data_IF_792760104112
#
_entry.id   IF_792760104112
#
_cell.length_a   1.000
_cell.length_b   1.000
_cell.length_c   1.000
_cell.angle_alpha   90.00
_cell.angle_beta   90.00
_cell.angle_gamma   90.00
#
_symmetry.space_group_name_H-M   'P 1'
#
loop_
_entity.id
_entity.type
_entity.pdbx_description
1 polymer ?
#
# COMPACT_ATOMS: atom_id res chain seq x y z
N UNK A 1 -12.61 -24.01 -14.64
CA UNK A 1 -11.06 -24.08 -14.84
C UNK A 1 -10.59 -23.86 -13.65
N UNK A 2 -9.18 -24.79 -13.09
CA UNK A 2 -8.71 -23.79 -11.74
C UNK A 2 -7.33 -23.32 -12.25
N UNK A 3 -7.42 -21.82 -11.75
CA UNK A 3 -6.52 -20.78 -12.48
C UNK A 3 -5.13 -21.36 -11.01
N UNK A 4 -5.08 -22.09 -10.79
CA UNK A 4 -4.01 -22.62 -10.12
C UNK A 4 -2.65 -22.64 -10.06
N UNK A 5 -2.01 -20.97 -9.44
CA UNK A 5 -0.32 -20.77 -9.96
C UNK A 5 0.02 -20.98 -8.29
N UNK A 6 1.47 -20.44 -7.89
CA UNK A 6 2.16 -20.32 -6.52
C UNK A 6 1.73 -19.16 -6.16
N UNK A 7 1.32 -17.82 -6.46
CA UNK A 7 1.16 -16.80 -6.24
C UNK A 7 -0.88 -17.25 -5.39
N UNK A 8 -1.68 -17.47 -6.10
CA UNK A 8 -3.04 -18.28 -5.70
C UNK A 8 -2.58 -19.47 -4.34
N UNK A 9 -1.48 -20.44 -4.61
CA UNK A 9 -1.58 -21.14 -3.26
C UNK A 9 -0.68 -20.48 -1.75
N UNK A 10 0.12 -19.48 -2.43
CA UNK A 10 1.17 -18.84 -1.58
C UNK A 10 -0.30 -17.68 -0.14
N UNK A 11 -0.90 -17.35 -1.41
CA UNK A 11 -2.04 -16.43 -0.34
C UNK A 11 -3.75 -16.92 -0.32
N UNK A 12 -3.92 -18.32 -0.50
CA UNK A 12 -4.39 -19.06 -0.14
C UNK A 12 -6.11 -18.65 -1.59
N UNK A 13 -6.20 -17.94 -2.20
CA UNK A 13 -7.10 -17.73 -3.30
C UNK A 13 -7.24 -18.25 -4.67
N UNK A 14 -8.37 -18.44 -4.84
CA UNK A 14 -8.70 -19.10 -5.93
C UNK A 14 -8.42 -19.02 -7.29
N UNK A 15 -8.57 -17.53 -7.36
CA UNK A 15 -8.39 -16.53 -8.45
C UNK A 15 -7.29 -15.78 -8.90
N UNK A 16 -5.79 -15.69 -9.53
CA UNK A 16 -4.80 -14.96 -9.30
C UNK A 16 -5.12 -13.49 -9.60
N UNK A 17 -5.93 -13.10 -8.73
CA UNK A 17 -7.18 -11.54 -8.97
C UNK A 17 -6.92 -10.79 -7.76
N UNK A 18 -6.42 -9.76 -7.39
CA UNK A 18 -5.72 -8.81 -6.28
C UNK A 18 -7.20 -7.63 -6.56
N UNK A 19 -8.17 -7.39 -5.51
CA UNK A 19 -8.54 -5.96 -5.53
C UNK A 19 -7.91 -4.84 -4.94
N UNK A 20 -7.52 -3.83 -5.79
CA UNK A 20 -6.77 -3.07 -5.48
C UNK A 20 -7.01 -2.21 -4.69
N UNK A 21 -6.17 -1.83 -3.34
CA UNK A 21 -6.29 -0.99 -1.93
C UNK A 21 -6.53 0.68 -2.41
N UNK A 22 -7.88 0.73 -2.45
CA UNK A 22 -8.00 2.20 -3.08
C UNK A 22 -8.36 3.07 -1.74
N UNK A 23 -7.47 4.02 -0.92
CA UNK A 23 -7.71 4.46 0.09
C UNK A 23 -8.78 5.72 -0.29
N UNK A 24 -9.58 5.20 0.87
CA UNK A 24 -11.04 6.22 0.61
C UNK A 24 -11.87 5.53 -0.39
N UNK A 25 -11.86 4.93 -0.69
CA UNK A 25 -12.83 4.07 -1.69
C UNK A 25 -13.23 3.05 -1.23
N UNK A 26 -12.08 2.19 -1.11
CA UNK A 26 -12.30 0.46 -0.75
C UNK A 26 -13.17 0.45 0.75
N UNK A 27 -14.43 -0.22 0.66
CA UNK A 27 -14.87 -0.79 1.85
C UNK A 27 -14.72 -2.23 2.29
N UNK A 28 -15.18 -1.98 3.58
CA UNK A 28 -15.44 -3.64 4.23
C UNK A 28 -16.02 -4.93 3.23
N UNK A 29 -17.28 -3.97 2.77
CA UNK A 29 -18.24 -4.92 2.00
C UNK A 29 -17.21 -5.19 0.14
N UNK A 30 -16.65 -4.30 -0.05
CA UNK A 30 -16.42 -4.88 -1.07
C UNK A 30 -15.03 -5.34 -1.39
N UNK A 31 -13.82 -5.56 -0.10
CA UNK A 31 -13.74 -7.13 0.29
C UNK A 31 -13.61 -7.94 0.69
N UNK A 32 -15.53 -7.70 1.17
CA UNK A 32 -15.83 -9.19 1.22
C UNK A 32 -16.41 -9.59 0.38
N UNK A 33 -16.67 -9.15 -0.46
CA UNK A 33 -17.11 -9.43 -2.09
C UNK A 33 -16.05 -9.89 -2.78
N UNK A 34 -14.72 -9.25 -3.12
CA UNK A 34 -14.03 -9.95 -3.88
C UNK A 34 -13.12 -11.08 -3.40
N UNK A 35 -12.85 -11.36 -1.61
CA UNK A 35 -13.01 -12.80 -1.27
C UNK A 35 -13.76 -13.76 -1.62
N UNK A 36 -15.00 -13.80 -1.18
CA UNK A 36 -15.94 -14.39 -1.53
C UNK A 36 -16.30 -14.45 -2.89
N UNK A 37 -15.77 -13.71 -3.93
CA UNK A 37 -15.80 -14.40 -5.19
C UNK A 37 -14.67 -15.01 -6.02
N UNK A 38 -13.57 -15.32 -4.80
CA UNK A 38 -12.47 -16.31 -5.19
C UNK A 38 -11.54 -15.55 -5.60
N UNK A 39 -11.25 -13.91 -5.28
CA UNK A 39 -9.65 -13.07 -5.52
C UNK A 39 -9.71 -13.00 -4.61
N UNK A 40 -8.30 -11.35 -4.22
CA UNK A 40 -7.89 -11.51 -2.75
C UNK A 40 -8.91 -10.07 -2.53
N UNK A 41 -9.52 -9.43 -1.70
CA UNK A 41 -9.77 -8.15 -1.32
C UNK A 41 -8.33 -7.96 -0.51
N UNK A 42 -8.17 -6.30 -0.54
CA UNK A 42 -7.35 -5.24 -0.02
C UNK A 42 -8.19 -4.97 0.33
N UNK A 43 -8.25 -4.30 1.71
CA UNK A 43 -8.83 -3.42 2.92
C UNK A 43 -7.49 -2.59 2.90
N UNK A 44 -7.72 -1.11 2.32
CA UNK A 44 -6.70 -0.02 2.70
C UNK A 44 -7.07 0.90 4.11
N UNK A 45 -5.86 0.46 4.53
CA UNK A 45 -5.54 1.04 6.09
C UNK A 45 -4.94 2.44 6.05
N UNK A 46 -4.21 2.45 5.05
CA UNK A 46 -2.99 3.69 4.98
C UNK A 46 -2.42 4.32 5.90
N UNK A 47 -2.38 5.86 6.29
CA UNK A 47 -2.12 6.64 7.19
C UNK A 47 -2.99 6.31 8.36
N UNK A 48 -3.76 5.38 8.34
CA UNK A 48 -5.19 5.63 9.65
C UNK A 48 -4.35 5.63 11.00
N UNK A 49 -5.38 5.66 11.78
CA UNK A 49 -4.74 5.73 13.50
C UNK A 49 -4.77 3.92 13.83
N UNK A 50 -4.11 3.27 14.67
CA UNK A 50 -4.30 1.80 14.94
C UNK A 50 -5.75 1.41 15.44
N UNK A 51 -6.36 2.66 15.98
CA UNK A 51 -8.02 2.36 16.66
C UNK A 51 -8.72 2.00 15.29
N UNK A 52 -8.52 2.70 14.36
CA UNK A 52 -9.30 2.87 13.01
C UNK A 52 -9.06 1.68 12.08
N UNK A 53 -7.58 1.22 12.18
CA UNK A 53 -7.69 0.07 11.56
C UNK A 53 -7.73 -1.29 12.16
N UNK A 54 -8.19 -1.52 13.44
CA UNK A 54 -8.92 -2.74 14.24
C UNK A 54 -10.05 -2.22 13.77
N UNK A 55 -10.56 -1.34 14.28
CA UNK A 55 -12.15 -1.57 13.73
C UNK A 55 -12.70 -1.80 12.40
N UNK A 56 -11.53 -1.61 11.30
CA UNK A 56 -12.15 -2.11 10.19
C UNK A 56 -11.71 -3.65 9.64
N UNK A 57 -10.18 -3.69 10.07
CA UNK A 57 -10.24 -5.71 10.05
C UNK A 57 -11.13 -6.01 11.10
N UNK A 58 -11.65 -5.73 12.15
CA UNK A 58 -12.91 -6.60 12.64
C UNK A 58 -14.16 -6.68 11.99
N UNK A 59 -14.41 -5.43 11.19
CA UNK A 59 -15.56 -5.32 10.82
C UNK A 59 -15.59 -6.47 9.41
N UNK A 60 -14.42 -6.66 8.85
CA UNK A 60 -14.24 -7.23 7.74
C UNK A 60 -13.84 -8.65 7.70
N UNK A 61 -13.31 -8.83 9.11
CA UNK A 61 -13.17 -10.35 9.16
C UNK A 61 -14.25 -10.99 9.98
N UNK A 62 -15.14 -10.55 11.02
CA UNK A 62 -16.33 -11.03 11.39
C UNK A 62 -17.23 -11.43 10.15
N UNK A 63 -17.51 -11.20 8.65
CA UNK A 63 -18.24 -11.30 7.82
C UNK A 63 -17.15 -12.46 6.87
N UNK A 64 -15.76 -12.87 7.13
CA UNK A 64 -15.28 -13.26 6.28
C UNK A 64 -14.37 -14.03 6.92
N UNK A 65 -14.41 -15.65 6.29
CA UNK A 65 -13.68 -16.78 6.41
C UNK A 65 -12.27 -16.79 5.81
N UNK A 66 -12.57 -16.22 4.68
CA UNK A 66 -11.43 -16.53 3.20
C UNK A 66 -10.14 -15.58 3.58
N UNK A 67 -8.96 -15.70 3.12
CA UNK A 67 -8.17 -14.52 3.43
C UNK A 67 -8.32 -13.32 2.61
N UNK A 68 -8.17 -12.01 3.22
CA UNK A 68 -7.99 -10.81 2.39
C UNK A 68 -6.76 -9.97 3.12
N UNK A 69 -5.87 -9.13 2.31
CA UNK A 69 -4.68 -8.08 2.55
C UNK A 69 -5.42 -7.38 3.24
N UNK A 70 -4.68 -6.78 4.13
CA UNK A 70 -4.42 -5.05 4.51
C UNK A 70 -3.63 -4.30 3.73
N UNK A 71 -3.48 -2.97 3.14
CA UNK A 71 -2.73 -2.14 2.94
C UNK A 71 -2.21 -1.08 3.64
N UNK A 72 -1.03 -0.93 3.45
CA UNK A 72 -0.45 0.51 4.84
C UNK A 72 0.24 1.11 3.90
N UNK A 73 0.55 2.49 4.09
CA UNK A 73 1.56 2.98 3.29
C UNK A 73 2.92 3.41 4.26
N UNK A 74 3.93 3.65 3.57
CA UNK A 74 5.64 2.91 4.47
C UNK A 74 6.05 4.35 3.87
N UNK A 75 5.47 5.59 3.31
CA UNK A 75 6.57 6.75 3.27
C UNK A 75 6.82 7.08 4.26
N UNK A 76 8.01 8.10 4.16
CA UNK A 76 9.15 8.93 4.90
C UNK A 76 7.72 9.89 5.58
N UNK A 77 7.89 9.99 6.68
CA UNK A 77 7.60 11.68 7.10
C UNK A 77 8.47 12.63 7.47
N UNK A 78 7.88 13.76 6.85
CA UNK A 78 9.56 14.60 7.08
C UNK A 78 8.97 15.34 8.38
N UNK A 79 10.33 15.42 8.64
CA UNK A 79 10.83 16.31 9.92
C UNK A 79 10.60 17.98 9.86
N UNK A 80 9.66 18.71 10.85
CA UNK A 80 9.18 19.77 10.34
C UNK A 80 10.15 20.68 10.60
N UNK A 81 10.82 21.24 9.63
CA UNK A 81 12.06 21.93 9.04
C UNK A 81 10.94 23.35 8.96
N UNK A 82 12.05 24.67 9.11
CA UNK A 82 11.47 25.95 8.61
C UNK A 82 10.80 26.00 7.84
N UNK A 83 11.47 25.70 6.24
CA UNK A 83 10.71 25.61 4.89
C UNK A 83 9.72 24.87 4.96
N UNK A 84 9.48 23.59 5.68
CA UNK A 84 7.92 22.77 5.60
C UNK A 84 7.18 23.75 6.26
N UNK A 85 7.12 24.34 7.63
CA UNK A 85 6.79 25.63 8.10
C UNK A 85 5.86 26.61 7.17
N UNK A 86 6.85 27.02 6.54
CA UNK A 86 6.96 28.51 5.79
C UNK A 86 5.85 27.96 4.43
N UNK A 87 6.20 26.87 3.96
CA UNK A 87 5.45 26.45 2.63
C UNK A 87 4.01 25.60 3.13
N UNK A 88 3.95 25.34 4.31
CA UNK A 88 2.16 24.83 4.87
C UNK A 88 1.84 26.42 4.87
N UNK A 89 2.18 27.26 5.90
CA UNK A 89 1.29 28.15 6.09
C UNK A 89 0.91 29.41 4.53
N UNK A 90 1.76 29.33 3.67
CA UNK A 90 1.75 29.96 2.43
C UNK A 90 0.50 29.31 1.94
N UNK A 91 0.42 27.84 1.98
CA UNK A 91 -0.68 27.12 1.08
C UNK A 91 -1.59 27.43 1.88
N UNK A 92 -1.87 27.39 3.24
CA UNK A 92 -3.29 27.41 4.19
C UNK A 92 -3.47 28.58 4.18
N UNK A 93 -2.90 29.35 3.89
CA UNK A 93 -3.48 30.97 3.53
C UNK A 93 -4.47 31.15 2.21
N UNK A 94 -3.00 30.65 0.94
CA UNK A 94 -4.10 30.33 -0.25
C UNK A 94 -5.02 29.88 -0.30
N UNK A 95 -5.45 28.56 0.30
CA UNK A 95 -6.80 27.82 0.30
C UNK A 95 -7.29 28.34 1.11
N UNK A 96 -7.41 28.87 2.13
CA UNK A 96 -8.55 30.12 2.74
C UNK A 96 -9.05 31.27 2.21
N UNK A 97 -8.16 31.86 1.41
CA UNK A 97 -8.50 33.02 0.54
C UNK A 97 -9.23 32.37 -0.48
N UNK A 98 -8.28 31.56 -1.15
CA UNK A 98 -9.86 31.14 -2.52
C UNK A 98 -10.72 30.38 -1.89
N UNK A 99 -10.92 29.81 -0.67
CA UNK A 99 -12.32 29.26 -0.34
C UNK A 99 -13.13 30.75 0.09
N UNK A 100 -12.87 31.14 0.72
CA UNK A 100 -13.36 32.67 1.09
C UNK A 100 -13.73 33.61 -0.24
N UNK A 101 -13.03 33.45 -1.91
CA UNK A 101 -13.64 33.93 -2.96
C UNK A 101 -14.90 33.37 -3.57
N UNK A 102 -15.24 32.16 -2.70
CA UNK A 102 -16.29 31.13 -3.54
C UNK A 102 -16.91 31.13 -2.22
N UNK A 103 -17.43 31.83 -1.18
CA UNK A 103 -18.13 31.82 -0.10
C UNK A 103 -18.30 30.80 0.67
N UNK A 104 -16.90 29.80 0.96
CA UNK A 104 -16.68 28.65 2.18
C UNK A 104 -16.14 29.24 2.54
N UNK A 105 -16.86 28.80 3.78
CA UNK A 105 -15.72 28.88 4.79
C UNK A 105 -14.81 28.02 5.79
N UNK A 106 -13.36 27.65 5.30
CA UNK A 106 -12.25 26.55 5.43
C UNK A 106 -11.31 27.06 6.72
N UNK A 107 -11.02 26.38 7.17
CA UNK A 107 -10.15 26.60 8.08
C UNK A 107 -9.28 25.38 8.23
N UNK A 108 -7.97 25.83 7.73
CA UNK A 108 -7.26 24.63 7.89
C UNK A 108 -6.38 24.34 8.87
N UNK A 109 -5.95 23.06 9.97
CA UNK A 109 -5.59 23.34 11.42
C UNK A 109 -4.03 23.95 11.18
N UNK A 110 -3.84 23.51 12.73
CA UNK A 110 -2.05 24.27 12.44
C UNK A 110 -1.58 23.24 12.67
N UNK A 111 0.17 23.63 11.89
CA UNK A 111 0.99 22.49 11.71
C UNK A 111 1.10 21.36 12.90
N UNK A 112 1.43 22.18 13.95
CA UNK A 112 1.67 21.76 15.09
C UNK A 112 0.43 20.63 15.55
N UNK A 113 -0.71 20.75 15.22
CA UNK A 113 -1.75 19.97 16.04
C UNK A 113 -2.20 18.84 14.35
N UNK A 114 -1.28 18.75 13.76
CA UNK A 114 -1.63 17.46 12.63
C UNK A 114 -0.61 16.37 13.05
N UNK A 115 -1.30 15.50 13.66
CA UNK A 115 -0.81 13.71 13.67
C UNK A 115 -0.99 13.00 12.39
N UNK A 116 -0.25 12.42 12.15
CA UNK A 116 0.55 11.60 11.39
C UNK A 116 0.53 10.61 11.87
N UNK A 117 -0.04 9.13 11.29
CA UNK A 117 0.32 7.94 11.95
C UNK A 117 1.84 7.11 11.10
N UNK A 118 2.65 7.12 11.77
CA UNK A 118 3.59 5.98 11.37
C UNK A 118 3.41 4.69 11.41
N UNK A 119 3.13 4.06 10.11
CA UNK A 119 2.80 2.51 10.02
C UNK A 119 3.60 1.47 10.98
N UNK A 120 4.69 1.95 11.53
CA UNK A 120 4.99 1.30 12.78
C UNK A 120 4.15 0.84 13.65
N UNK A 121 3.45 1.88 13.95
CA UNK A 121 2.33 1.85 14.92
C UNK A 121 0.94 0.69 14.51
N UNK A 122 0.66 0.62 13.19
CA UNK A 122 -0.35 -0.32 12.58
C UNK A 122 0.11 -1.86 12.48
N UNK A 123 1.32 -1.78 12.77
CA UNK A 123 2.15 -3.12 12.73
C UNK A 123 1.43 -4.25 13.60
N UNK A 124 1.57 -3.40 14.89
CA UNK A 124 0.70 -4.15 16.21
C UNK A 124 -0.20 -4.65 15.73
N UNK A 125 -1.40 -3.79 15.42
CA UNK A 125 -2.82 -3.97 14.96
C UNK A 125 -2.73 -5.38 14.22
N UNK A 126 -2.23 -4.93 13.23
CA UNK A 126 -1.84 -6.25 12.11
C UNK A 126 -1.68 -7.51 12.37
N UNK A 127 -0.93 -7.37 13.13
CA UNK A 127 -0.22 -8.87 13.82
C UNK A 127 -1.27 -9.60 14.87
N UNK A 128 -1.92 -8.68 15.83
CA UNK A 128 -2.93 -8.92 16.92
C UNK A 128 -4.25 -9.04 16.11
N UNK A 129 -4.75 -8.56 15.48
CA UNK A 129 -5.65 -9.12 14.49
C UNK A 129 -5.44 -10.66 13.66
N UNK A 130 -3.86 -11.09 13.44
CA UNK A 130 -3.31 -12.28 12.55
C UNK A 130 -3.58 -11.88 11.18
N UNK A 131 -3.73 -10.90 10.99
CA UNK A 131 -3.77 -10.53 9.33
C UNK A 131 -2.73 -11.47 8.52
N UNK A 132 -3.00 -12.30 7.65
CA UNK A 132 -2.22 -12.91 6.89
C UNK A 132 -1.17 -12.62 5.84
N UNK A 133 -2.10 -11.82 5.40
CA UNK A 133 -1.58 -10.69 3.90
C UNK A 133 -1.42 -9.57 4.53
N UNK A 134 0.05 -8.67 3.96
CA UNK A 134 -0.38 -7.69 4.17
C UNK A 134 0.61 -6.86 2.69
N UNK A 135 -0.11 -5.91 1.94
CA UNK A 135 0.93 -5.03 1.21
C UNK A 135 1.27 -3.82 1.51
N UNK A 136 1.94 -2.93 0.99
CA UNK A 136 2.22 -1.83 1.36
C UNK A 136 2.86 -1.00 -0.42
N UNK A 137 2.62 0.35 0.18
CA UNK A 137 2.75 1.31 -0.55
C UNK A 137 4.06 2.53 -0.13
N UNK A 138 4.73 3.30 -1.54
CA UNK A 138 5.47 4.53 -1.15
C UNK A 138 6.49 4.26 -0.39
N UNK A 139 7.47 3.56 -0.43
CA UNK A 139 8.51 2.88 -0.24
C UNK A 139 8.60 1.47 0.55
N UNK A 140 10.04 1.11 1.37
CA UNK A 140 9.92 -0.11 1.88
C UNK A 140 9.45 -0.35 3.38
N UNK A 141 9.58 -1.34 3.67
CA UNK A 141 9.10 -1.56 5.39
C UNK A 141 10.94 -1.79 6.03
N UNK A 142 10.98 -1.38 7.29
CA UNK A 142 12.08 -1.33 7.95
C UNK A 142 12.85 -3.03 8.42
N UNK A 143 13.38 -3.33 8.51
CA UNK A 143 13.92 -4.69 9.02
C UNK A 143 13.56 -5.37 9.81
N UNK A 144 13.40 -4.45 10.96
CA UNK A 144 12.41 -4.88 12.02
C UNK A 144 11.17 -4.84 11.98
N UNK A 145 10.19 -4.32 11.31
CA UNK A 145 9.07 -4.46 10.53
C UNK A 145 8.80 -5.79 9.85
N UNK A 146 9.40 -5.58 9.03
CA UNK A 146 9.58 -7.26 8.10
C UNK A 146 9.78 -8.68 9.17
N UNK A 147 11.04 -8.22 9.66
CA UNK A 147 11.26 -10.00 10.54
C UNK A 147 9.86 -9.67 11.63
N UNK A 148 9.21 -9.03 12.37
CA UNK A 148 7.72 -8.91 13.19
C UNK A 148 6.84 -9.47 12.48
N UNK A 149 6.58 -9.13 11.00
CA UNK A 149 5.49 -9.66 10.39
C UNK A 149 6.28 -11.00 9.97
N UNK A 150 7.03 -11.49 9.62
CA UNK A 150 7.25 -12.69 9.20
C UNK A 150 7.17 -13.49 10.42
N UNK A 151 8.16 -13.24 11.31
CA UNK A 151 7.82 -14.35 12.77
C UNK A 151 6.28 -14.64 13.30
N UNK A 152 5.28 -13.84 12.78
CA UNK A 152 3.75 -13.87 12.72
C UNK A 152 3.22 -14.42 11.23
N UNK A 153 4.16 -15.34 10.32
CA UNK A 153 3.21 -15.79 9.21
C UNK A 153 2.76 -14.58 8.43
N UNK A 154 2.95 -13.66 8.26
CA UNK A 154 2.12 -12.67 7.40
C UNK A 154 3.22 -12.47 5.81
N UNK A 155 2.57 -12.83 5.21
CA UNK A 155 2.73 -12.50 3.47
C UNK A 155 3.06 -11.21 3.20
N UNK A 156 4.30 -10.78 2.69
CA UNK A 156 3.87 -9.42 2.24
C UNK A 156 4.32 -8.76 0.72
N UNK A 157 3.58 -7.78 0.95
CA UNK A 157 3.65 -7.86 -0.55
C UNK A 157 4.02 -6.41 -1.17
N UNK A 158 4.76 -5.95 -1.57
CA UNK A 158 5.57 -4.13 -2.02
C UNK A 158 5.54 -4.14 -3.52
N UNK A 159 4.81 -2.78 -3.64
CA UNK A 159 4.38 -1.88 -4.82
C UNK A 159 6.02 -1.64 -5.21
N UNK A 160 6.72 -1.56 -6.55
CA UNK A 160 7.35 -0.86 -7.60
C UNK A 160 6.63 -0.73 -8.81
N UNK A 161 7.59 0.52 -8.99
CA UNK A 161 7.09 1.54 -10.58
C UNK A 161 8.82 1.26 -11.55
N UNK A 162 9.87 1.05 -10.94
CA UNK A 162 11.03 0.38 -11.28
C UNK A 162 11.18 -0.55 -10.91
N UNK A 163 12.34 -0.89 -11.84
CA UNK A 163 13.69 -2.35 -11.69
C UNK A 163 14.19 -2.12 -10.28
N UNK A 164 15.25 -0.89 -9.88
CA UNK A 164 15.72 -0.72 -9.04
C UNK A 164 14.94 -0.81 -7.50
N UNK A 165 13.40 -0.39 -7.33
CA UNK A 165 12.50 -0.83 -6.23
C UNK A 165 12.15 -1.90 -6.36
N UNK A 166 12.21 -2.99 -7.33
CA UNK A 166 11.68 -4.00 -7.73
C UNK A 166 12.90 -5.02 -6.91
N UNK A 167 14.22 -4.52 -7.35
CA UNK A 167 15.74 -5.17 -6.70
C UNK A 167 15.48 -4.87 -5.13
N UNK A 168 15.20 -3.54 -4.75
CA UNK A 168 15.22 -3.77 -3.16
C UNK A 168 14.44 -4.00 -2.51
N UNK A 169 13.07 -4.36 -2.94
CA UNK A 169 11.85 -5.27 -2.27
C UNK A 169 12.41 -6.76 -2.46
N UNK A 170 13.01 -7.90 -3.28
CA UNK A 170 13.50 -8.64 -3.41
C UNK A 170 14.92 -9.04 -2.45
N UNK A 171 15.93 -8.05 -2.13
CA UNK A 171 16.85 -8.07 -0.86
C UNK A 171 16.62 -7.94 0.26
N UNK A 172 15.19 -7.22 0.14
CA UNK A 172 14.53 -7.01 1.62
C UNK A 172 13.26 -8.18 2.23
N UNK A 173 13.63 -9.28 1.14
CA UNK A 173 12.92 -10.78 1.69
C UNK A 173 11.49 -10.39 1.69
N UNK A 174 10.81 -9.68 0.61
CA UNK A 174 9.67 -8.96 0.50
C UNK A 174 9.54 -10.63 -0.56
N UNK A 175 7.97 -11.50 0.06
CA UNK A 175 7.37 -11.87 -0.74
C UNK A 175 6.79 -12.07 -2.20
N UNK A 176 5.97 -10.77 -2.16
CA UNK A 176 5.65 -10.99 -3.58
C UNK A 176 5.36 -9.03 -3.96
N UNK A 177 6.11 -8.84 -5.29
CA UNK A 177 6.18 -7.59 -5.69
C UNK A 177 5.34 -7.44 -6.53
N UNK A 178 4.61 -6.48 -6.80
CA UNK A 178 3.30 -5.91 -7.24
C UNK A 178 3.92 -4.70 -7.76
N UNK A 179 3.96 -4.78 -9.16
CA UNK A 179 4.78 -3.99 -10.27
C UNK A 179 3.09 -3.03 -11.28
N UNK A 180 3.96 -2.03 -10.59
CA UNK A 180 2.87 -0.32 -10.99
C UNK A 180 3.31 -0.49 -12.18
N UNK A 181 2.14 -0.06 -13.65
CA UNK A 181 2.54 0.62 -14.66
C UNK A 181 2.35 2.11 -14.35
N UNK A 182 2.73 3.32 -15.37
CA UNK A 182 2.01 4.14 -15.87
C UNK A 182 0.67 4.40 -16.05
N UNK A 183 0.30 2.96 -16.70
CA UNK A 183 -1.14 3.08 -16.11
C UNK A 183 -2.29 2.96 -15.58
N UNK A 184 -1.55 2.48 -14.38
CA UNK A 184 -2.28 2.66 -13.06
C UNK A 184 -2.87 3.86 -12.63
N UNK A 185 -4.12 3.84 -11.95
CA UNK A 185 -4.96 5.39 -11.36
C UNK A 185 -4.26 5.46 -10.33
N UNK A 186 -4.60 6.50 -9.21
CA UNK A 186 -4.39 6.98 -7.89
C UNK A 186 -3.06 7.27 -8.04
N UNK A 187 -2.60 7.14 -6.45
CA UNK A 187 -1.14 7.89 -6.69
C UNK A 187 0.24 6.44 -7.19
N UNK A 188 1.05 7.49 -7.43
CA UNK A 188 2.10 6.67 -8.15
C UNK A 188 3.27 5.93 -7.02
N UNK A 189 3.15 4.70 -6.76
CA UNK A 189 4.09 3.74 -5.58
C UNK A 189 5.10 3.82 -5.31
N UNK A 190 6.14 5.15 -6.21
CA UNK A 190 7.52 5.24 -6.26
C UNK A 190 8.23 5.59 -4.53
N UNK A 191 9.14 4.88 -4.18
CA UNK A 191 9.69 4.74 -3.13
C UNK A 191 10.36 6.36 -2.85
N UNK A 192 11.04 6.81 -3.63
CA UNK A 192 11.12 8.59 -4.00
C UNK A 192 10.56 9.27 -5.24
N UNK A 193 10.84 10.46 -4.80
CA UNK A 193 10.40 11.56 -5.77
C UNK A 193 10.86 11.04 -7.64
N UNK A 194 10.58 10.37 -7.82
CA UNK A 194 11.15 9.77 -9.64
C UNK A 194 10.41 11.02 -10.45
N UNK A 195 11.89 11.34 -11.50
CA UNK A 195 11.04 12.37 -12.21
C UNK A 195 9.90 11.30 -12.81
N UNK A 196 8.84 12.11 -14.03
CA UNK A 196 7.75 11.44 -14.68
C UNK A 196 8.61 10.73 -16.04
N UNK A 197 9.28 11.56 -16.83
CA UNK A 197 10.30 10.97 -17.85
C UNK A 197 10.85 9.28 -17.44
N UNK A 198 10.93 9.23 -16.43
CA UNK A 198 11.27 7.77 -15.85
C UNK A 198 10.58 6.69 -16.03
N UNK A 199 8.97 7.13 -15.74
CA UNK A 199 7.90 6.34 -16.18
C UNK A 199 7.97 5.14 -17.17
N UNK A 200 7.64 4.46 -16.97
CA UNK A 200 7.76 3.21 -17.46
C UNK A 200 6.32 2.64 -17.83
N UNK A 201 5.89 2.05 -19.11
CA UNK A 201 4.62 1.28 -19.43
C UNK A 201 4.45 0.00 -18.47
N UNK A 202 3.28 -0.50 -17.95
CA UNK A 202 3.55 -1.95 -17.53
C UNK A 202 3.82 -3.04 -17.87
N UNK A 203 3.74 -3.01 -19.83
CA UNK A 203 4.33 -4.24 -20.42
C UNK A 203 6.03 -3.86 -19.85
N UNK A 204 6.56 -3.00 -20.35
CA UNK A 204 8.16 -2.99 -20.37
C UNK A 204 8.74 -2.67 -18.90
N UNK A 205 7.95 -2.35 -18.27
CA UNK A 205 8.78 -2.83 -16.81
C UNK A 205 8.28 -3.42 -16.28
N UNK A 206 7.75 -4.67 -16.47
CA UNK A 206 7.42 -5.92 -16.42
C UNK A 206 8.15 -6.74 -17.21
N UNK A 207 8.68 -6.62 -18.57
CA UNK A 207 9.74 -7.58 -19.10
C UNK A 207 10.66 -7.41 -18.93
N UNK A 208 11.53 -5.94 -18.15
CA UNK A 208 12.80 -5.93 -17.66
C UNK A 208 12.73 -5.99 -16.36
N UNK A 209 11.82 -5.83 -15.77
CA UNK A 209 12.26 -6.83 -14.87
C UNK A 209 12.25 -8.61 -14.97
N UNK A 210 11.48 -8.74 -15.77
CA UNK A 210 11.84 -10.18 -16.14
C UNK A 210 12.61 -10.52 -16.44
N UNK A 211 13.58 -9.89 -17.59
CA UNK A 211 15.04 -10.12 -17.99
C UNK A 211 15.95 -10.05 -17.05
N UNK A 212 16.15 -9.14 -16.26
CA UNK A 212 16.76 -8.81 -14.77
C UNK A 212 17.05 -10.15 -13.67
N UNK A 213 15.79 -10.33 -13.40
CA UNK A 213 15.40 -10.78 -12.21
C UNK A 213 15.24 -12.94 -12.61
N UNK A 214 15.79 -13.04 -13.99
CA UNK A 214 15.46 -14.47 -14.13
C UNK A 214 14.15 -15.06 -14.46
N UNK A 215 13.87 -16.17 -14.82
CA UNK A 215 12.60 -16.56 -15.40
C UNK A 215 11.91 -17.44 -14.59
N UNK A 216 12.51 -17.76 -13.16
CA UNK A 216 12.03 -18.95 -11.54
C UNK A 216 11.60 -18.03 -10.88
N UNK A 217 11.96 -16.39 -10.13
CA UNK A 217 11.55 -15.58 -9.62
C UNK A 217 10.59 -15.29 -9.61
N UNK A 218 9.84 -14.47 -11.29
CA UNK A 218 8.98 -13.87 -11.79
C UNK A 218 8.16 -14.28 -11.93
N UNK A 219 7.55 -15.19 -12.36
CA UNK A 219 6.15 -16.15 -12.49
C UNK A 219 5.75 -16.32 -10.82
N UNK A 220 6.66 -16.47 -9.84
CA UNK A 220 6.25 -16.70 -8.69
C UNK A 220 6.16 -15.76 -7.44
N UNK A 221 6.31 -14.76 -7.64
CA UNK A 221 6.73 -13.76 -6.47
C UNK A 221 5.78 -12.24 -7.04
N UNK A 222 5.70 -12.12 -8.51
CA UNK A 222 5.07 -10.96 -8.82
C UNK A 222 3.48 -10.86 -9.36
N UNK A 223 3.18 -9.82 -9.29
CA UNK A 223 1.45 -9.56 -9.48
C UNK A 223 1.61 -7.57 -10.36
N UNK A 224 0.45 -7.59 -10.92
CA UNK A 224 0.03 -6.31 -11.40
C UNK A 224 -1.31 -5.83 -10.92
#
# INVERSE_FOLDING_TARGET
>A
MQWSNQLTRSIGIEYPIIQAPMFGVTTPEMVIAASRAGALGSLSLGDLPPERCSELIRLTAENLKRPFAVNIFVNNIPKVSFDLRKQYSETKTFVEQLAAQHDLKVTLPELDSIHLTDYREQIDVIITHRCKVVSFTFGNLDTESIKRLKDNDVTLIGTCTSVAEAIALEESDIDIICVQGLEAGGHRGSFDETPISLYVMLVTLWFTIYRLLGIGSITQKYCI
#
